data_IF_692439984822
#
_entry.id   IF_692439984822
#
_cell.length_a   1.000
_cell.length_b   1.000
_cell.length_c   1.000
_cell.angle_alpha   90.00
_cell.angle_beta   90.00
_cell.angle_gamma   90.00
#
_symmetry.space_group_name_H-M   'P 1'
#
loop_
_entity.id
_entity.type
_entity.pdbx_description
1 polymer ?
#
# COMPACT_ATOMS: atom_id res chain seq x y z
N UNK A 1 11.48 12.35 12.96
CA UNK A 1 12.99 12.96 13.27
C UNK A 1 12.57 13.66 14.69
N UNK A 2 14.06 13.63 15.39
CA UNK A 2 14.49 14.46 16.47
C UNK A 2 14.89 15.11 15.68
N UNK A 3 14.44 16.63 16.33
CA UNK A 3 14.35 18.03 16.11
C UNK A 3 15.97 18.34 16.03
N UNK A 4 16.08 19.67 15.51
CA UNK A 4 17.99 19.89 15.77
C UNK A 4 17.79 20.21 17.15
N UNK A 5 16.91 20.78 17.97
CA UNK A 5 16.89 21.29 19.46
C UNK A 5 16.72 20.24 20.40
N UNK A 6 17.01 19.16 20.07
CA UNK A 6 17.17 18.29 21.15
C UNK A 6 18.41 17.13 20.72
N UNK A 7 19.09 17.64 19.60
CA UNK A 7 20.58 16.88 19.37
C UNK A 7 21.36 16.82 20.51
N UNK A 8 21.10 17.35 21.66
CA UNK A 8 22.63 17.28 22.62
C UNK A 8 21.53 16.55 23.78
N UNK A 9 20.53 15.79 23.68
CA UNK A 9 19.39 15.44 24.98
C UNK A 9 20.13 13.86 25.36
N UNK A 10 20.61 13.98 26.50
CA UNK A 10 21.11 12.80 26.90
C UNK A 10 19.92 12.01 28.12
N UNK A 11 18.70 12.77 27.97
CA UNK A 11 17.76 12.02 29.18
C UNK A 11 16.51 12.80 28.57
N UNK A 12 14.99 12.27 29.15
CA UNK A 12 14.00 13.26 29.09
C UNK A 12 13.49 13.47 28.02
N UNK A 13 13.36 12.65 26.44
CA UNK A 13 13.03 13.19 25.37
C UNK A 13 12.29 11.39 24.84
N UNK A 14 11.28 11.44 24.95
CA UNK A 14 10.38 10.14 24.24
C UNK A 14 9.53 10.36 23.10
N UNK A 15 9.98 9.69 22.29
CA UNK A 15 8.83 9.79 20.93
C UNK A 15 8.33 8.71 20.79
N UNK A 16 6.87 9.01 21.13
CA UNK A 16 5.73 7.65 21.04
C UNK A 16 5.32 7.45 19.26
N UNK A 17 5.09 6.28 18.75
CA UNK A 17 4.45 5.75 17.65
C UNK A 17 3.50 4.46 17.98
N UNK A 18 2.67 4.13 17.10
CA UNK A 18 2.03 3.27 17.38
C UNK A 18 2.26 2.44 15.71
N UNK A 19 2.95 1.56 15.97
CA UNK A 19 2.79 0.49 14.92
C UNK A 19 1.43 -0.51 14.33
N UNK A 20 0.85 0.23 13.62
CA UNK A 20 -0.46 -0.70 13.14
C UNK A 20 -0.19 -2.24 12.75
N UNK A 21 0.90 -2.40 12.04
CA UNK A 21 1.12 -4.12 11.36
C UNK A 21 2.32 -3.98 11.88
N UNK A 22 2.90 -5.29 11.94
CA UNK A 22 4.31 -5.81 12.48
C UNK A 22 5.16 -4.83 11.25
N UNK A 23 6.43 -4.33 11.39
CA UNK A 23 7.04 -3.81 10.88
C UNK A 23 8.34 -3.85 10.99
N UNK A 24 9.19 -3.79 9.78
CA UNK A 24 10.52 -3.41 9.55
C UNK A 24 10.90 -2.39 9.93
N UNK A 25 11.75 -1.71 11.00
CA UNK A 25 11.88 -0.62 11.59
C UNK A 25 13.55 -0.46 11.30
N UNK A 26 13.87 0.63 10.62
CA UNK A 26 14.90 1.33 10.47
C UNK A 26 15.63 1.73 11.44
N UNK A 27 16.28 2.01 12.26
CA UNK A 27 16.96 3.13 12.54
C UNK A 27 18.54 4.07 12.19
N UNK A 28 18.35 4.88 11.36
CA UNK A 28 19.44 5.63 10.83
C UNK A 28 19.64 6.84 11.97
N UNK A 29 21.12 6.73 12.07
CA UNK A 29 21.76 7.26 12.99
C UNK A 29 23.04 7.98 11.98
N UNK A 30 23.30 9.49 12.83
CA UNK A 30 24.03 10.23 12.32
C UNK A 30 25.51 9.45 12.71
N UNK A 31 26.21 8.55 12.77
CA UNK A 31 27.16 7.62 13.19
C UNK A 31 28.52 8.42 14.21
N UNK A 32 28.14 9.63 15.02
CA UNK A 32 28.44 10.72 15.29
C UNK A 32 28.74 9.53 16.97
N UNK A 33 28.66 8.44 17.13
CA UNK A 33 28.64 7.82 18.30
C UNK A 33 29.40 6.61 17.60
N UNK A 34 30.20 5.58 18.28
CA UNK A 34 30.82 4.42 18.25
C UNK A 34 29.40 3.25 18.69
N UNK A 35 28.55 3.24 19.34
CA UNK A 35 27.70 2.61 19.82
C UNK A 35 25.94 3.66 19.51
N UNK A 36 24.88 2.73 19.77
CA UNK A 36 23.98 2.95 19.87
C UNK A 36 23.37 3.40 20.63
N UNK A 37 22.53 4.60 20.86
CA UNK A 37 21.42 4.59 22.13
C UNK A 37 21.60 3.56 23.04
N UNK A 38 21.45 3.98 24.31
CA UNK A 38 21.01 2.35 25.21
C UNK A 38 19.83 1.88 25.23
N UNK A 39 18.70 2.67 24.82
CA UNK A 39 17.44 2.47 24.54
C UNK A 39 17.52 1.07 23.20
N UNK A 40 17.98 1.28 22.27
CA UNK A 40 17.93 1.15 20.68
C UNK A 40 18.77 -0.38 20.76
N UNK A 41 20.38 -0.57 21.93
CA UNK A 41 21.29 -1.85 21.67
C UNK A 41 20.64 -3.05 21.94
N UNK A 42 19.35 -3.31 22.30
CA UNK A 42 18.79 -4.56 22.56
C UNK A 42 18.00 -4.72 21.32
N UNK A 43 17.38 -4.17 20.51
CA UNK A 43 16.47 -4.28 19.56
C UNK A 43 16.76 -4.10 18.28
N UNK A 44 17.68 -2.95 18.29
CA UNK A 44 18.26 -3.01 16.61
C UNK A 44 19.31 -3.39 16.27
N UNK A 45 19.74 -4.17 15.20
CA UNK A 45 21.10 -4.48 14.62
C UNK A 45 21.29 -4.19 13.87
N UNK A 46 23.07 -4.09 13.39
CA UNK A 46 23.66 -3.19 12.21
C UNK A 46 23.05 -4.09 10.64
N UNK A 47 23.71 -3.14 10.48
CA UNK A 47 23.24 -3.68 8.64
C UNK A 47 24.37 -2.84 7.71
N UNK A 48 24.13 -3.66 6.69
CA UNK A 48 25.76 -3.59 5.74
C UNK A 48 24.92 -1.74 5.22
N UNK A 49 23.67 -1.37 5.15
CA UNK A 49 23.72 -0.26 4.31
C UNK A 49 23.67 0.77 5.12
N UNK A 50 24.63 1.86 4.13
CA UNK A 50 24.94 3.27 4.34
C UNK A 50 24.51 4.17 3.14
N UNK A 51 23.72 5.34 4.18
CA UNK A 51 22.81 6.08 3.55
C UNK A 51 23.69 7.22 3.24
N UNK A 52 24.41 7.44 1.67
CA UNK A 52 25.42 8.48 1.27
C UNK A 52 24.34 9.89 1.07
N UNK A 53 24.91 10.88 1.68
CA UNK A 53 23.88 12.04 1.20
C UNK A 53 24.92 13.29 0.94
N UNK A 54 24.68 14.28 0.56
CA UNK A 54 25.76 14.88 -0.14
C UNK A 54 26.66 15.52 1.23
N UNK A 55 26.57 15.64 2.35
CA UNK A 55 27.70 15.35 3.05
C UNK A 55 28.24 14.30 3.62
N UNK A 56 29.69 14.36 3.11
CA UNK A 56 30.98 13.13 3.60
C UNK A 56 30.40 12.39 4.71
N UNK A 57 29.64 12.43 5.84
CA UNK A 57 29.01 11.57 6.79
C UNK A 57 28.14 10.45 6.09
N UNK A 58 28.45 9.62 6.47
CA UNK A 58 28.04 8.11 6.37
C UNK A 58 26.93 7.56 7.71
N UNK A 59 25.76 7.93 7.34
CA UNK A 59 24.58 7.92 8.27
C UNK A 59 24.77 5.73 8.59
N UNK A 60 24.56 5.25 9.72
CA UNK A 60 24.79 3.94 9.84
C UNK A 60 23.07 4.16 9.92
N UNK A 61 22.92 2.67 9.38
CA UNK A 61 21.38 1.42 9.30
C UNK A 61 21.66 0.65 10.20
N UNK A 62 20.54 0.81 11.20
CA UNK A 62 20.45 -0.77 11.92
C UNK A 62 18.56 -0.75 11.57
N UNK A 63 18.54 -1.88 12.00
CA UNK A 63 17.38 -2.60 12.14
C UNK A 63 16.49 -3.42 12.62
N UNK A 64 15.21 -3.36 12.97
CA UNK A 64 14.70 -4.17 14.05
C UNK A 64 13.37 -4.52 13.22
N UNK A 65 12.94 -6.03 13.89
CA UNK A 65 12.00 -6.49 13.21
C UNK A 65 10.93 -6.48 14.29
N UNK A 66 10.05 -5.27 14.53
CA UNK A 66 8.80 -5.22 15.21
C UNK A 66 6.91 -5.65 15.18
N UNK A 67 6.77 -6.17 16.02
CA UNK A 67 5.11 -6.47 16.26
C UNK A 67 4.37 -4.92 16.48
N UNK A 68 3.21 -5.28 15.63
CA UNK A 68 2.11 -4.42 15.88
C UNK A 68 2.10 -3.99 17.20
N UNK A 69 1.89 -2.37 17.73
CA UNK A 69 1.58 -1.93 18.68
C UNK A 69 2.65 -0.63 19.19
N UNK A 70 2.55 -0.30 20.02
CA UNK A 70 3.27 0.88 20.75
C UNK A 70 4.91 0.76 20.97
N UNK A 71 5.56 1.73 19.93
CA UNK A 71 7.12 1.74 19.89
C UNK A 71 7.55 3.12 20.76
N UNK A 72 8.29 2.61 21.52
CA UNK A 72 9.48 4.16 22.52
C UNK A 72 10.36 4.50 22.07
N UNK A 73 10.91 5.55 21.66
CA UNK A 73 12.14 6.08 21.01
C UNK A 73 12.76 6.71 22.53
N UNK A 74 14.14 7.16 22.53
CA UNK A 74 14.48 7.46 23.77
C UNK A 74 15.27 8.91 23.04
N UNK A 75 16.34 9.65 24.41
CA UNK A 75 17.13 10.77 23.74
C UNK A 75 18.00 10.03 22.60
N UNK A 76 18.55 11.17 21.90
CA UNK A 76 19.69 10.18 20.85
C UNK A 76 20.64 10.37 21.06
N UNK A 77 21.21 10.98 22.68
CA UNK A 77 22.63 10.49 23.26
C UNK A 77 22.42 9.82 24.40
N UNK A 78 21.43 8.87 24.61
CA UNK A 78 21.25 7.95 25.73
C UNK A 78 22.42 7.20 26.19
N UNK A 79 22.70 6.97 27.19
CA UNK A 79 24.12 6.29 27.71
C UNK A 79 25.64 6.29 26.60
N UNK A 80 25.57 7.46 25.74
CA UNK A 80 26.30 7.48 24.95
C UNK A 80 27.02 9.03 25.09
N UNK A 81 29.03 9.08 24.64
CA UNK A 81 29.33 10.04 25.03
C UNK A 81 29.80 10.15 23.85
N UNK A 82 29.18 11.07 22.76
CA UNK A 82 29.60 11.52 21.50
C UNK A 82 28.88 13.29 21.38
N UNK A 83 29.15 13.65 20.07
CA UNK A 83 28.95 14.86 19.45
C UNK A 83 27.35 14.89 19.26
N UNK A 84 27.08 16.12 19.39
CA UNK A 84 25.50 16.58 19.24
C UNK A 84 25.18 15.34 17.68
N UNK A 85 23.91 14.87 17.68
CA UNK A 85 23.51 13.80 16.88
C UNK A 85 21.86 13.05 16.86
N UNK A 86 21.76 12.98 15.84
CA UNK A 86 19.98 12.80 15.22
C UNK A 86 19.97 11.87 14.51
N UNK A 87 18.80 11.00 14.90
CA UNK A 87 17.79 9.59 14.03
C UNK A 87 16.90 10.24 13.11
N UNK A 88 17.11 8.91 12.39
CA UNK A 88 15.58 9.13 11.59
C UNK A 88 15.31 7.47 12.12
N UNK A 89 13.48 7.52 12.18
CA UNK A 89 12.84 6.16 11.86
C UNK A 89 12.30 6.29 10.87
N UNK A 90 12.44 4.95 10.35
CA UNK A 90 11.75 4.35 9.04
C UNK A 90 11.19 3.27 9.22
N UNK A 91 9.95 3.45 9.15
CA UNK A 91 8.91 2.41 9.16
C UNK A 91 8.18 1.60 8.01
N UNK A 92 8.53 0.38 7.49
CA UNK A 92 8.51 -0.33 6.78
C UNK A 92 7.35 -1.35 6.87
N UNK A 93 6.02 -1.25 7.28
CA UNK A 93 4.63 -1.92 7.37
C UNK A 93 5.05 -3.11 6.33
N UNK A 94 4.66 -4.68 7.38
CA UNK A 94 4.67 -5.79 6.89
C UNK A 94 2.73 -6.25 6.70
N UNK A 95 2.29 -5.41 6.16
CA UNK A 95 0.82 -5.47 5.46
C UNK A 95 0.62 -7.01 5.06
N UNK A 96 1.28 -7.56 4.19
CA UNK A 96 1.26 -8.92 3.74
C UNK A 96 1.81 -9.74 4.47
N UNK A 97 0.80 -11.07 4.41
CA UNK A 97 1.10 -12.01 5.30
C UNK A 97 0.97 -13.58 4.54
N UNK A 98 2.00 -14.20 3.73
CA UNK A 98 1.59 -14.94 2.54
C UNK A 98 1.68 -16.00 3.58
N UNK A 99 0.48 -17.19 3.32
CA UNK A 99 0.61 -18.39 4.26
C UNK A 99 1.00 -19.72 3.27
N UNK A 100 1.38 -19.59 2.25
CA UNK A 100 1.27 -20.45 1.10
C UNK A 100 0.65 -21.04 1.04
N UNK A 101 -0.38 -21.20 0.99
CA UNK A 101 -1.84 -22.19 0.73
C UNK A 101 -2.52 -21.49 -0.52
N UNK A 102 -3.01 -22.23 -1.29
CA UNK A 102 -3.53 -21.90 -2.39
C UNK A 102 -4.70 -21.30 -2.20
N UNK A 103 -5.40 -19.92 -2.56
CA UNK A 103 -6.10 -19.38 -2.25
C UNK A 103 -7.05 -19.27 -3.73
N UNK A 104 -8.60 -20.07 -2.94
CA UNK A 104 -9.91 -20.49 -3.89
C UNK A 104 -11.03 -19.32 -3.96
N UNK A 105 -11.90 -19.04 -4.91
CA UNK A 105 -12.59 -18.38 -4.62
C UNK A 105 -13.87 -19.31 -3.52
N UNK A 106 -14.01 -20.36 -3.31
CA UNK A 106 -14.65 -21.47 -2.06
C UNK A 106 -13.81 -21.08 -0.93
N UNK A 107 -12.27 -20.85 -0.81
CA UNK A 107 -11.66 -21.03 1.00
C UNK A 107 -11.68 -19.89 1.46
N UNK A 108 -12.19 -18.67 0.37
CA UNK A 108 -12.35 -17.09 1.04
C UNK A 108 -14.06 -16.28 1.20
N UNK A 109 -15.21 -16.81 0.36
CA UNK A 109 -16.08 -16.24 0.84
C UNK A 109 -16.42 -16.56 2.16
N UNK A 110 -16.38 -17.78 2.50
CA UNK A 110 -16.76 -18.00 3.91
C UNK A 110 -16.15 -16.76 5.25
N UNK A 111 -15.05 -16.32 4.25
CA UNK A 111 -13.97 -15.45 5.71
C UNK A 111 -14.59 -13.84 5.57
N UNK A 112 -15.23 -13.76 4.86
CA UNK A 112 -15.81 -12.67 4.51
C UNK A 112 -16.86 -11.97 5.60
N UNK A 113 -17.31 -12.85 6.59
CA UNK A 113 -18.26 -12.87 7.68
C UNK A 113 -16.88 -12.02 9.05
N UNK A 114 -15.90 -12.42 8.81
CA UNK A 114 -14.34 -11.85 9.79
C UNK A 114 -14.20 -11.06 9.15
N UNK A 115 -14.19 -10.33 7.97
CA UNK A 115 -13.43 -9.37 7.63
C UNK A 115 -13.59 -8.14 8.21
N UNK A 116 -11.73 -7.79 7.69
CA UNK A 116 -11.38 -6.31 8.67
C UNK A 116 -11.90 -5.57 7.26
N UNK A 117 -12.25 -4.75 7.20
CA UNK A 117 -12.45 -3.83 6.34
C UNK A 117 -11.24 -2.09 6.30
N UNK A 118 -11.05 -2.54 7.45
CA UNK A 118 -9.62 -1.03 7.40
C UNK A 118 -8.00 -1.85 6.73
N UNK A 119 -7.91 -3.02 7.29
CA UNK A 119 -7.18 -3.90 6.48
C UNK A 119 -7.26 -4.04 5.31
N UNK A 120 -8.77 -4.29 4.29
CA UNK A 120 -8.95 -4.10 3.09
C UNK A 120 -8.43 -3.01 2.32
N UNK A 121 -8.69 -1.95 2.77
CA UNK A 121 -8.28 -0.58 2.32
C UNK A 121 -6.71 -0.47 2.29
N UNK A 122 -6.20 -0.71 3.59
CA UNK A 122 -4.77 -0.46 3.75
C UNK A 122 -4.31 -1.74 2.62
N UNK A 123 -4.24 -2.73 2.66
CA UNK A 123 -4.17 -3.58 1.11
C UNK A 123 -4.36 -3.21 -0.17
N UNK A 124 -5.16 -2.84 -0.25
CA UNK A 124 -5.70 -1.97 -1.50
C UNK A 124 -4.49 -0.50 -1.92
N UNK A 125 -4.76 0.27 -0.88
CA UNK A 125 -3.58 1.79 -1.27
C UNK A 125 -1.94 1.76 -0.63
N UNK A 126 -1.64 0.27 0.04
CA UNK A 126 -0.72 0.73 0.27
C UNK A 126 0.67 0.07 -0.19
N UNK A 127 1.70 0.46 -0.46
CA UNK A 127 2.90 0.25 -1.45
C UNK A 127 3.30 -0.93 -0.72
N UNK A 128 3.27 -1.69 0.43
CA UNK A 128 2.88 -2.18 1.09
C UNK A 128 2.06 -3.63 1.38
N UNK A 129 1.01 -3.39 0.77
CA UNK A 129 -0.11 -4.33 0.54
C UNK A 129 -0.15 -4.72 -1.14
N UNK A 130 -1.39 -5.17 -1.29
CA UNK A 130 -1.41 -5.16 -2.75
C UNK A 130 -1.26 -4.20 -3.59
N UNK A 131 -1.02 -2.88 -3.35
CA UNK A 131 -1.04 -2.14 -4.13
C UNK A 131 -1.75 -1.85 -4.98
N UNK A 132 -2.93 -2.06 -5.12
CA UNK A 132 -4.14 -2.22 -6.31
C UNK A 132 -4.00 -1.09 -6.90
N UNK A 133 -3.82 0.66 -6.13
CA UNK A 133 -3.90 2.04 -6.13
C UNK A 133 -2.98 2.51 -6.87
N UNK A 134 -2.21 1.43 -7.65
CA UNK A 134 -0.90 2.01 -8.78
C UNK A 134 -1.34 1.83 -9.89
N UNK A 135 -2.80 1.14 -10.06
CA UNK A 135 -3.75 1.40 -11.13
C UNK A 135 -4.99 1.67 -10.94
N UNK A 136 -5.34 1.52 -10.20
CA UNK A 136 -6.94 1.60 -9.68
C UNK A 136 -7.34 2.81 -8.66
N UNK A 137 -8.27 3.55 -9.55
CA UNK A 137 -9.06 4.31 -8.92
C UNK A 137 -10.24 4.31 -7.92
N UNK A 138 -10.51 4.93 -6.47
CA UNK A 138 -11.23 4.84 -5.72
C UNK A 138 -11.48 6.27 -5.35
N UNK A 139 -12.93 6.82 -5.46
CA UNK A 139 -12.98 8.10 -5.04
C UNK A 139 -11.99 8.92 -5.62
N UNK A 140 -11.78 9.04 -6.69
CA UNK A 140 -10.58 10.23 -7.43
C UNK A 140 -9.25 9.43 -6.40
N UNK A 141 -8.76 8.47 -5.86
CA UNK A 141 -7.74 8.03 -5.38
C UNK A 141 -7.07 6.90 -5.88
N UNK A 142 -5.66 7.23 -6.51
CA UNK A 142 -5.23 6.31 -6.86
C UNK A 142 -4.92 6.55 -8.30
N UNK A 143 -4.35 5.86 -8.91
CA UNK A 143 -4.19 6.25 -10.31
C UNK A 143 -5.22 5.47 -11.73
N UNK A 144 -5.64 6.37 -12.62
CA UNK A 144 -6.72 5.92 -13.42
C UNK A 144 -5.76 5.19 -15.13
N UNK A 145 -5.70 4.24 -14.63
CA UNK A 145 -4.85 3.20 -15.42
C UNK A 145 -5.61 2.01 -15.61
N UNK A 146 -6.87 1.46 -14.86
CA UNK A 146 -7.47 0.42 -14.90
C UNK A 146 -8.99 0.66 -14.46
N UNK A 147 -10.11 -0.11 -14.60
CA UNK A 147 -11.11 0.86 -14.32
C UNK A 147 -11.29 1.15 -13.13
N UNK A 148 -12.65 1.90 -12.59
CA UNK A 148 -12.65 3.15 -11.92
C UNK A 148 -13.15 1.98 -10.99
N UNK A 149 -13.13 1.69 -9.56
CA UNK A 149 -13.70 0.61 -8.76
C UNK A 149 -14.03 1.61 -7.67
N UNK A 150 -14.42 2.44 -7.57
CA UNK A 150 -15.17 3.69 -6.64
C UNK A 150 -16.66 2.72 -6.34
N UNK A 151 -17.61 2.43 -7.13
CA UNK A 151 -18.58 1.95 -6.75
C UNK A 151 -19.04 0.33 -7.11
N UNK A 152 -17.54 0.01 -7.22
CA UNK A 152 -17.66 -1.56 -7.89
C UNK A 152 -18.58 -2.32 -7.35
N UNK A 153 -18.71 -2.46 -5.70
CA UNK A 153 -19.52 -3.15 -4.71
C UNK A 153 -20.86 -2.99 -5.52
N UNK A 154 -21.28 -1.96 -5.90
CA UNK A 154 -22.99 -2.01 -6.96
C UNK A 154 -23.09 -2.64 -7.94
N UNK A 155 -21.77 -3.09 -8.85
CA UNK A 155 -21.69 -3.71 -10.17
C UNK A 155 -20.97 -4.96 -10.15
N UNK A 156 -20.77 -5.95 -9.15
CA UNK A 156 -20.21 -6.49 -9.02
C UNK A 156 -20.33 -7.53 -7.78
N UNK A 157 -20.35 -9.16 -7.52
CA UNK A 157 -20.41 -9.90 -6.39
C UNK A 157 -18.95 -10.16 -5.61
N UNK A 158 -19.04 -10.48 -4.37
CA UNK A 158 -17.82 -11.29 -4.16
C UNK A 158 -17.15 -12.11 -4.69
N UNK A 159 -18.27 -13.06 -5.28
CA UNK A 159 -17.64 -14.29 -6.03
C UNK A 159 -16.62 -13.57 -7.18
N UNK A 160 -17.21 -12.92 -7.62
CA UNK A 160 -16.82 -12.42 -9.26
C UNK A 160 -15.77 -11.32 -8.86
N UNK A 161 -15.14 -10.53 -7.95
CA UNK A 161 -14.37 -9.84 -7.39
C UNK A 161 -12.85 -10.92 -7.17
N UNK A 162 -13.36 -11.98 -6.35
CA UNK A 162 -12.57 -13.06 -6.18
C UNK A 162 -11.95 -13.63 -7.45
N UNK A 163 -12.60 -13.93 -8.46
CA UNK A 163 -12.54 -14.34 -9.69
C UNK A 163 -11.48 -13.64 -10.33
N UNK A 164 -11.34 -12.40 -10.31
CA UNK A 164 -10.83 -11.18 -11.23
C UNK A 164 -9.62 -11.23 -9.99
N UNK A 165 -9.28 -10.74 -8.96
CA UNK A 165 -8.31 -10.86 -8.03
C UNK A 165 -7.62 -12.40 -8.70
N UNK A 166 -7.94 -13.33 -7.96
CA UNK A 166 -7.05 -14.80 -8.37
C UNK A 166 -6.59 -15.26 -9.91
N UNK A 167 -7.62 -15.01 -10.98
CA UNK A 167 -7.23 -15.50 -12.16
C UNK A 167 -7.64 -13.79 -13.14
N UNK A 168 -7.04 -12.60 -13.28
CA UNK A 168 -7.28 -11.58 -13.86
C UNK A 168 -7.57 -12.14 -15.41
N UNK A 169 -7.02 -12.60 -15.77
CA UNK A 169 -6.69 -13.30 -17.30
C UNK A 169 -7.91 -13.96 -18.00
N UNK A 170 -9.09 -14.55 -16.97
CA UNK A 170 -10.09 -15.02 -16.85
C UNK A 170 -11.31 -14.14 -17.76
N UNK A 171 -11.68 -13.03 -17.60
CA UNK A 171 -11.97 -12.54 -18.09
C UNK A 171 -11.69 -10.87 -18.02
N UNK A 172 -11.19 -10.18 -19.11
CA UNK A 172 -10.55 -9.09 -19.33
C UNK A 172 -11.56 -7.99 -20.13
N UNK A 173 -11.87 -6.80 -19.00
CA UNK A 173 -12.80 -6.34 -19.68
C UNK A 173 -12.48 -5.42 -20.93
N UNK A 174 -13.18 -5.10 -21.61
CA UNK A 174 -13.00 -4.57 -23.05
C UNK A 174 -12.05 -2.93 -22.63
N UNK A 175 -11.02 -3.04 -23.34
CA UNK A 175 -9.82 -1.50 -23.31
C UNK A 175 -9.00 -2.15 -22.28
N UNK A 176 -9.29 -2.96 -21.50
CA UNK A 176 -7.86 -3.55 -20.27
C UNK A 176 -7.36 -4.67 -20.75
N UNK A 177 -7.35 -5.01 -22.02
CA UNK A 177 -6.25 -6.21 -22.32
C UNK A 177 -4.63 -5.44 -22.74
N UNK A 178 -3.68 -6.13 -22.22
CA UNK A 178 -2.89 -5.79 -22.31
C UNK A 178 -1.93 -5.56 -24.22
N UNK A 179 -1.48 -4.48 -24.35
CA UNK A 179 -0.77 -4.14 -25.85
C UNK A 179 0.57 -4.16 -25.39
N UNK A 180 1.51 -4.57 -26.68
CA UNK A 180 2.65 -4.75 -26.99
C UNK A 180 3.04 -3.50 -28.17
N UNK A 181 3.66 -2.37 -27.63
CA UNK A 181 4.02 -1.34 -28.99
C UNK A 181 5.20 -1.53 -29.00
N UNK A 182 5.75 -2.09 -29.89
CA UNK A 182 7.70 -2.23 -30.84
C UNK A 182 7.67 -0.93 -30.99
N UNK A 183 8.78 -0.35 -31.27
CA UNK A 183 9.27 1.23 -31.73
C UNK A 183 10.54 0.62 -32.85
N UNK A 184 10.54 1.47 -34.31
CA UNK A 184 11.48 1.54 -35.35
C UNK A 184 12.70 1.62 -34.11
N UNK A 185 13.01 2.41 -32.98
CA UNK A 185 13.89 2.01 -32.15
C UNK A 185 14.45 0.89 -31.44
N UNK A 186 13.62 0.11 -31.77
CA UNK A 186 14.04 -1.32 -31.02
C UNK A 186 13.25 -1.74 -29.63
N UNK A 187 13.00 -0.25 -29.30
CA UNK A 187 12.23 -0.18 -28.41
C UNK A 187 10.75 -1.32 -27.62
N UNK A 188 10.46 -1.99 -26.94
CA UNK A 188 9.26 -2.43 -26.69
C UNK A 188 8.31 -1.72 -25.30
N UNK A 189 7.38 -1.64 -25.44
CA UNK A 189 6.40 -1.28 -24.32
C UNK A 189 5.14 -2.31 -24.27
N UNK A 190 4.83 -2.66 -23.53
CA UNK A 190 3.66 -3.70 -22.31
C UNK A 190 2.88 -3.08 -21.78
N UNK A 191 1.72 -2.58 -21.78
CA UNK A 191 0.73 -1.79 -20.98
C UNK A 191 -0.52 -1.68 -21.58
N UNK A 192 -1.17 -0.48 -20.97
CA UNK A 192 -2.88 -0.56 -21.28
C UNK A 192 -2.68 0.53 -22.41
N UNK A 193 -3.55 0.72 -23.35
CA UNK A 193 -3.53 2.13 -23.99
C UNK A 193 -4.47 3.11 -23.30
N UNK A 194 -3.93 4.30 -22.51
CA UNK A 194 -4.83 5.21 -21.82
C UNK A 194 -5.76 6.06 -22.72
N UNK A 195 -4.51 6.75 -23.46
CA UNK A 195 -5.35 7.95 -24.83
C UNK A 195 -4.42 7.51 -26.03
N UNK A 196 -5.45 7.62 -26.91
CA UNK A 196 -4.83 7.56 -28.40
C UNK A 196 -5.05 8.59 -29.28
N UNK A 197 -4.05 9.69 -29.71
CA UNK A 197 -4.53 10.76 -30.63
C UNK A 197 -3.95 10.38 -32.20
N UNK A 198 -4.35 10.81 -32.83
CA UNK A 198 -3.98 10.96 -33.90
C UNK A 198 -1.88 11.25 -34.56
N UNK A 199 -1.57 11.52 -33.33
CA UNK A 199 -0.14 11.85 -33.27
C UNK A 199 0.56 10.92 -32.28
N UNK A 200 0.22 10.46 -30.99
CA UNK A 200 1.02 9.93 -30.15
C UNK A 200 -0.17 8.37 -29.54
N UNK A 201 0.20 8.06 -28.94
CA UNK A 201 -0.16 6.90 -27.58
C UNK A 201 0.01 7.05 -27.07
N UNK A 202 -0.74 7.36 -25.61
CA UNK A 202 0.24 6.91 -23.67
C UNK A 202 -0.43 5.89 -23.32
N UNK A 203 0.62 5.22 -22.80
CA UNK A 203 0.26 4.16 -22.70
C UNK A 203 0.27 3.76 -20.80
N UNK A 204 -0.29 3.26 -19.89
CA UNK A 204 -0.11 2.28 -19.04
C UNK A 204 0.95 1.49 -18.37
N UNK A 205 2.09 1.60 -18.51
CA UNK A 205 3.03 0.60 -18.47
C UNK A 205 3.17 -0.50 -16.83
N UNK A 206 3.23 -1.98 -16.46
CA UNK A 206 3.02 -2.56 -15.86
C UNK A 206 4.19 -2.33 -15.13
N UNK A 207 3.49 -1.43 -13.80
CA UNK A 207 4.33 -0.80 -12.62
C UNK A 207 3.75 0.24 -12.28
N UNK A 208 2.34 0.82 -13.01
CA UNK A 208 1.61 2.23 -12.94
C UNK A 208 2.62 3.50 -13.53
N UNK A 209 3.84 3.16 -13.71
CA UNK A 209 4.13 4.53 -14.92
C UNK A 209 3.59 4.83 -16.34
N UNK A 210 3.28 6.04 -16.75
CA UNK A 210 3.34 6.09 -18.13
C UNK A 210 4.43 6.55 -19.07
N UNK A 211 4.00 6.26 -20.08
CA UNK A 211 4.79 6.17 -21.39
C UNK A 211 4.08 6.42 -22.76
N UNK A 212 4.67 7.94 -23.33
CA UNK A 212 4.23 8.45 -24.48
C UNK A 212 4.95 7.83 -25.35
N UNK A 213 4.14 7.67 -27.00
CA UNK A 213 5.03 7.13 -27.74
C UNK A 213 4.43 7.97 -29.15
N UNK A 214 5.17 8.20 -29.97
CA UNK A 214 5.29 9.17 -31.17
C UNK A 214 4.48 8.06 -32.07
N UNK A 215 3.43 8.09 -32.75
CA UNK A 215 2.55 6.93 -33.74
C UNK A 215 3.73 6.99 -35.11
N UNK A 216 4.57 7.62 -35.42
CA UNK A 216 5.64 7.65 -36.45
C UNK A 216 6.84 6.56 -36.17
N UNK A 217 6.79 6.28 -34.57
CA UNK A 217 7.85 5.38 -34.00
C UNK A 217 7.31 4.36 -34.15
N UNK A 218 6.26 4.36 -34.27
CA UNK A 218 5.75 2.46 -33.84
C UNK A 218 5.79 1.71 -35.22
N UNK A 219 6.41 0.57 -34.63
CA UNK A 219 6.81 -0.71 -36.03
C UNK A 219 5.72 -1.71 -35.87
N UNK A 220 5.27 -1.90 -34.75
CA UNK A 220 4.33 -2.77 -34.56
C UNK A 220 2.93 -2.48 -33.57
N UNK A 221 1.88 -3.08 -33.26
CA UNK A 221 1.24 -3.20 -32.21
C UNK A 221 0.53 -4.80 -32.14
N UNK A 222 0.12 -5.13 -30.93
CA UNK A 222 -0.60 -6.00 -30.50
C UNK A 222 -0.96 -6.46 -29.67
N UNK A 223 -2.33 -7.06 -29.70
CA UNK A 223 -2.95 -7.27 -28.49
C UNK A 223 -2.85 -8.63 -27.68
N UNK A 224 -2.60 -8.45 -26.40
CA UNK A 224 -1.91 -10.24 -25.81
C UNK A 224 -3.69 -10.40 -25.65
N UNK A 225 -3.72 -11.94 -25.38
CA UNK A 225 -4.66 -12.39 -24.62
C UNK A 225 -4.77 -12.61 -23.19
N UNK A 226 -4.05 -11.64 -22.13
CA UNK A 226 -3.62 -11.31 -21.20
C UNK A 226 -4.12 -10.71 -20.47
N UNK A 227 -4.75 -10.15 -19.10
CA UNK A 227 -4.77 -8.46 -18.35
C UNK A 227 -3.70 -8.09 -18.40
N UNK A 228 -3.90 -6.55 -18.42
CA UNK A 228 -2.45 -5.87 -17.80
C UNK A 228 -2.36 -5.66 -15.88
N UNK A 229 -3.83 -6.56 -15.16
CA UNK A 229 -3.60 -6.62 -13.97
C UNK A 229 -2.82 -8.19 -13.51
N UNK A 230 -1.58 -7.72 -12.90
CA UNK A 230 -0.53 -8.62 -13.25
C UNK A 230 -1.54 -10.04 -11.71
N UNK A 231 -0.84 -11.52 -12.07
CA UNK A 231 -1.34 -12.57 -11.89
C UNK A 231 -0.76 -12.34 -10.60
N UNK A 232 -0.97 -13.77 -9.02
CA UNK A 232 0.10 -14.09 -8.29
C UNK A 232 -0.83 -13.09 -6.81
N UNK A 233 -1.37 -12.63 -7.02
CA UNK A 233 -2.11 -11.48 -5.97
C UNK A 233 -2.87 -12.89 -4.63
N UNK A 234 -2.99 -14.15 -5.36
CA UNK A 234 -3.84 -15.09 -4.51
C UNK A 234 -2.48 -15.89 -3.78
N UNK A 235 -0.88 -15.58 -4.06
CA UNK A 235 0.13 -15.92 -3.31
C UNK A 235 0.96 -15.29 -2.41
N UNK A 236 0.64 -13.44 -2.64
CA UNK A 236 0.88 -12.72 -1.72
C UNK A 236 -0.12 -12.60 -0.66
N UNK A 237 -1.25 -12.85 -0.85
CA UNK A 237 -2.32 -12.60 0.37
C UNK A 237 -2.51 -14.00 0.84
N UNK A 238 -2.90 -13.69 2.08
CA UNK A 238 -3.11 -15.38 2.85
C UNK A 238 -4.81 -14.99 2.39
N UNK A 239 -5.68 -16.04 2.43
CA UNK A 239 -7.30 -16.47 2.55
C UNK A 239 -7.78 -15.26 3.24
N UNK A 240 -7.49 -15.16 4.46
CA UNK A 240 -7.87 -13.83 5.28
C UNK A 240 -8.41 -12.35 4.37
N UNK A 241 -7.04 -12.23 4.35
CA UNK A 241 -6.32 -10.71 3.83
C UNK A 241 -7.13 -10.52 2.13
N UNK A 242 -7.26 -11.85 1.23
CA UNK A 242 -8.11 -11.55 0.19
C UNK A 242 -10.02 -11.44 0.41
N UNK A 243 -10.18 -11.97 1.28
CA UNK A 243 -11.85 -11.49 1.71
C UNK A 243 -11.97 -10.39 3.14
N UNK A 244 -10.69 -9.75 3.32
CA UNK A 244 -10.43 -8.41 3.77
C UNK A 244 -10.77 -7.44 2.95
N UNK A 245 -10.03 -7.62 1.57
CA UNK A 245 -10.19 -6.78 0.40
C UNK A 245 -11.16 -7.03 0.09
N UNK A 246 -12.16 -8.07 -0.24
CA UNK A 246 -12.89 -8.15 -1.35
C UNK A 246 -13.94 -7.48 -0.10
N UNK A 247 -13.70 -7.93 0.81
CA UNK A 247 -15.41 -6.72 2.07
C UNK A 247 -15.67 -6.08 1.50
N UNK A 248 -14.04 -4.90 1.90
CA UNK A 248 -13.95 -3.82 1.27
C UNK A 248 -14.41 -2.96 0.21
N UNK A 249 -14.11 -3.70 -0.76
CA UNK A 249 -14.44 -3.53 -2.68
C UNK A 249 -16.01 -3.39 -2.56
N UNK A 250 -16.16 -4.85 -1.94
CA UNK A 250 -17.83 -4.60 -1.85
C UNK A 250 -19.00 -3.70 -1.10
N UNK A 251 -17.97 -2.99 -0.11
CA UNK A 251 -18.18 -1.66 0.73
C UNK A 251 -18.37 -0.62 -0.58
N UNK A 252 -18.24 -0.57 -1.64
CA UNK A 252 -18.00 0.28 -2.42
C UNK A 252 -19.14 0.67 -3.37
N UNK A 253 -19.84 1.03 -2.49
CA UNK A 253 -21.53 1.14 -3.28
C UNK A 253 -21.62 2.73 -3.95
N UNK A 254 -22.03 3.10 -4.82
CA UNK A 254 -23.25 4.12 -4.72
C UNK A 254 -23.72 5.22 -3.86
N UNK A 255 -23.04 6.54 -3.22
CA UNK A 255 -23.80 6.84 -2.39
C UNK A 255 -25.31 6.98 -2.98
N UNK A 256 -26.23 6.69 -2.20
CA UNK A 256 -27.64 7.10 -2.22
C UNK A 256 -27.74 8.65 -1.52
N UNK A 257 -27.35 9.35 -2.61
CA UNK A 257 -28.00 10.72 -2.17
C UNK A 257 -29.45 10.81 -3.15
N UNK A 258 -30.12 10.06 -2.75
CA UNK A 258 -31.81 10.13 -2.58
C UNK A 258 -32.37 10.00 -1.08
N UNK A 259 -32.32 11.28 -0.47
CA UNK A 259 -32.98 11.43 0.54
C UNK A 259 -34.52 10.45 0.35
N UNK A 260 -35.07 9.58 0.74
CA UNK A 260 -36.55 8.91 0.83
C UNK A 260 -36.46 9.17 2.21
N UNK A 261 -37.99 10.22 1.78
CA UNK A 261 -38.47 10.86 2.99
C UNK A 261 -39.45 9.78 3.93
N UNK A 262 -39.20 8.39 4.13
CA UNK A 262 -40.21 7.36 4.48
C UNK A 262 -39.06 6.16 4.66
N UNK A 263 -37.96 6.08 4.95
CA UNK A 263 -37.61 4.97 5.68
C UNK A 263 -37.24 4.79 6.89
N UNK A 264 -38.04 5.58 7.96
CA UNK A 264 -38.54 4.92 9.07
C UNK A 264 -38.20 3.51 10.00
N UNK A 265 -36.79 2.98 9.68
CA UNK A 265 -37.18 1.93 10.09
C UNK A 265 -35.35 1.64 10.85
N UNK A 266 -35.02 1.61 11.89
CA UNK A 266 -33.61 1.81 12.60
C UNK A 266 -34.15 0.96 13.62
N UNK A 267 -33.72 -0.38 14.00
CA UNK A 267 -33.91 -1.60 15.16
C UNK A 267 -32.84 -0.23 16.25
N UNK A 268 -34.01 -0.04 17.21
CA UNK A 268 -33.22 0.92 18.69
C UNK A 268 -32.18 0.09 19.36
N UNK A 269 -31.72 -1.12 18.67
CA UNK A 269 -30.54 -2.25 19.22
C UNK A 269 -29.22 -1.44 18.60
N UNK A 270 -29.21 -0.81 18.06
CA UNK A 270 -28.12 -0.26 17.34
C UNK A 270 -27.69 1.17 17.99
N UNK A 271 -28.23 1.62 18.84
CA UNK A 271 -28.33 3.77 18.78
C UNK A 271 -27.14 3.39 20.67
N UNK A 272 -27.35 2.47 20.98
CA UNK A 272 -26.38 2.56 22.69
C UNK A 272 -25.60 2.52 22.81
N UNK A 273 -24.27 2.79 21.67
CA UNK A 273 -22.77 2.45 21.83
C UNK A 273 -21.99 3.87 21.13
N UNK A 274 -22.95 5.14 21.34
CA UNK A 274 -21.89 5.85 20.95
C UNK A 274 -21.82 7.10 21.61
N UNK A 275 -21.48 7.38 23.17
CA UNK A 275 -21.85 8.11 24.18
C UNK A 275 -20.81 9.34 23.82
N UNK A 276 -20.41 10.33 22.87
CA UNK A 276 -19.35 11.17 22.96
C UNK A 276 -20.44 12.53 23.35
N UNK A 277 -19.71 12.87 24.23
CA UNK A 277 -20.11 13.84 25.61
C UNK A 277 -18.95 15.17 25.14
N UNK A 278 -19.75 15.68 24.33
CA UNK A 278 -19.34 17.23 23.77
C UNK A 278 -19.07 18.26 25.06
N UNK A 279 -18.11 18.44 25.88
CA UNK A 279 -18.05 19.44 26.84
C UNK A 279 -18.18 20.56 25.90
N UNK A 280 -18.62 21.53 26.49
CA UNK A 280 -18.70 23.31 26.15
C UNK A 280 -17.34 24.04 26.80
#
# INVERSE_FOLDING_TARGET
>A
QTGCDDADSEAGITVSLNLKYPSTVYLIDDARAESMPRWAQSQWKPTSLVIKGNDPKRLKVYRAELPSGPLTLGASRDGIQARKGNYIIAVQPRILAPDGKVATVESVLPLLEGANLERGQDLFFSLHGANCASCHQVKGRGNNHAPDLSEIGSRASAKVLLESILKPSASIVEGFAAQVISTRSGESYTGVVLEETGKRITMAMLGGKTSTIQRADILSRESLPISAMPPGFGAIMNRQQLADLTAWLIGLKKSSTHRDPDSSFVPQSLLQKINIQLLR
#
